data_IF_533967380386
#
_entry.id   IF_533967380386
#
_cell.length_a   1.000
_cell.length_b   1.000
_cell.length_c   1.000
_cell.angle_alpha   90.00
_cell.angle_beta   90.00
_cell.angle_gamma   90.00
#
_symmetry.space_group_name_H-M   'P 1'
#
loop_
_entity.id
_entity.type
_entity.pdbx_description
1 polymer ?
#
# COMPACT_ATOMS: atom_id res chain seq x y z
N UNK A 1 -14.21 -46.14 33.90
CA UNK A 1 -14.55 -44.83 33.33
C UNK A 1 -14.44 -43.25 33.80
N UNK A 2 -13.57 -42.87 33.62
CA UNK A 2 -13.66 -41.29 33.72
C UNK A 2 -12.63 -40.17 32.60
N UNK A 3 -13.14 -39.54 31.69
CA UNK A 3 -12.44 -39.19 30.82
C UNK A 3 -11.52 -38.31 31.40
N UNK A 4 -10.37 -38.10 31.59
CA UNK A 4 -9.61 -37.06 31.51
C UNK A 4 -9.23 -36.11 30.08
N UNK A 5 -10.67 -34.50 30.29
CA UNK A 5 -10.17 -33.76 29.18
C UNK A 5 -8.63 -33.35 29.13
N UNK A 6 -8.13 -33.52 28.27
CA UNK A 6 -6.73 -32.90 28.09
C UNK A 6 -7.37 -31.48 27.58
N UNK A 7 -6.55 -30.24 28.48
CA UNK A 7 -6.61 -28.95 27.82
C UNK A 7 -5.95 -28.54 26.87
N UNK A 8 -6.42 -27.90 26.11
CA UNK A 8 -5.82 -27.40 24.70
C UNK A 8 -5.10 -26.06 25.27
N UNK A 9 -3.88 -26.02 25.82
CA UNK A 9 -3.25 -25.05 26.37
C UNK A 9 -2.89 -24.18 24.85
N UNK A 10 -3.27 -23.07 24.13
CA UNK A 10 -2.45 -22.14 23.26
C UNK A 10 -1.60 -21.80 23.76
N UNK A 11 -0.63 -21.56 22.81
CA UNK A 11 1.43 -21.25 23.27
C UNK A 11 0.43 -19.96 23.51
N UNK A 12 1.32 -19.27 24.85
CA UNK A 12 1.36 -18.06 25.07
C UNK A 12 2.46 -17.46 24.00
N UNK A 13 2.10 -16.45 23.20
CA UNK A 13 2.99 -15.80 22.60
C UNK A 13 3.32 -14.50 23.02
N UNK A 14 4.33 -14.74 24.07
CA UNK A 14 5.26 -13.32 24.33
C UNK A 14 5.68 -12.64 22.99
N UNK A 15 4.34 -12.23 22.05
CA UNK A 15 5.06 -10.95 21.41
C UNK A 15 5.38 -9.95 22.12
N UNK A 16 7.02 -9.43 21.86
CA UNK A 16 7.78 -8.40 22.24
C UNK A 16 6.93 -7.87 22.02
N UNK A 17 6.16 -6.60 22.61
CA UNK A 17 5.88 -5.34 22.02
C UNK A 17 6.44 -4.49 21.49
N UNK A 18 6.80 -4.17 20.53
CA UNK A 18 7.81 -2.92 19.87
C UNK A 18 6.99 -2.21 20.50
N UNK A 19 8.32 -0.85 20.62
CA UNK A 19 7.59 -0.01 21.76
C UNK A 19 6.84 0.84 20.91
N UNK A 20 5.88 1.73 21.41
CA UNK A 20 4.51 2.31 21.28
C UNK A 20 5.14 3.78 21.01
N UNK A 21 6.62 4.19 20.69
CA UNK A 21 6.80 5.43 20.27
C UNK A 21 7.31 5.60 18.77
N UNK A 22 7.60 4.81 18.55
CA UNK A 22 7.94 4.56 16.91
C UNK A 22 7.02 5.11 16.17
N UNK A 23 6.57 6.54 15.63
CA UNK A 23 6.08 6.73 14.12
C UNK A 23 5.88 5.80 13.21
N UNK A 24 4.74 5.39 12.71
CA UNK A 24 4.56 4.14 11.72
C UNK A 24 4.20 4.60 10.65
N UNK A 25 4.86 4.17 9.69
CA UNK A 25 4.61 4.26 8.24
C UNK A 25 4.61 3.04 7.28
N UNK A 26 3.63 3.38 6.01
CA UNK A 26 4.06 2.52 5.02
C UNK A 26 4.95 3.19 3.75
N UNK A 27 4.85 4.18 3.94
CA UNK A 27 5.25 5.73 3.30
C UNK A 27 6.77 5.40 3.01
N UNK A 28 7.45 4.98 2.00
CA UNK A 28 9.06 5.22 1.18
C UNK A 28 9.00 6.59 1.83
N UNK A 29 8.57 7.83 1.43
CA UNK A 29 8.92 9.03 1.59
C UNK A 29 8.99 9.54 3.27
N UNK A 30 8.56 9.51 3.56
CA UNK A 30 7.88 9.60 5.04
C UNK A 30 9.15 8.84 5.76
N UNK A 31 9.19 7.90 5.59
CA UNK A 31 10.67 7.43 6.46
C UNK A 31 12.02 7.72 5.61
N UNK A 32 12.08 8.83 4.38
CA UNK A 32 13.05 8.99 4.08
C UNK A 32 13.51 10.75 4.99
N UNK A 33 12.05 11.32 5.22
CA UNK A 33 11.64 12.41 5.77
C UNK A 33 12.19 12.19 7.28
N UNK A 34 12.05 11.54 8.00
CA UNK A 34 12.40 11.16 9.27
C UNK A 34 13.60 10.99 9.48
N UNK A 35 14.56 10.26 8.85
CA UNK A 35 16.04 10.53 8.60
C UNK A 35 16.63 11.39 8.11
N UNK A 36 16.28 12.16 7.28
CA UNK A 36 16.93 13.65 6.87
C UNK A 36 16.97 14.65 7.81
N UNK A 37 15.78 14.25 8.72
CA UNK A 37 15.89 15.25 10.19
C UNK A 37 17.31 15.00 11.16
N UNK A 38 17.77 13.87 10.74
CA UNK A 38 19.32 13.67 11.60
C UNK A 38 20.35 14.24 11.05
N UNK A 39 20.19 14.73 9.64
CA UNK A 39 21.46 15.74 8.37
C UNK A 39 22.46 14.71 7.91
N UNK A 40 22.19 13.53 7.87
CA UNK A 40 23.52 12.42 7.13
C UNK A 40 22.62 12.64 6.00
N UNK A 41 23.75 12.81 4.93
CA UNK A 41 23.04 11.66 3.27
C UNK A 41 23.78 10.28 3.63
N UNK A 42 22.83 9.45 3.29
CA UNK A 42 23.12 8.42 3.44
C UNK A 42 23.09 7.82 1.94
N UNK A 43 24.40 7.40 1.53
CA UNK A 43 24.74 6.24 0.45
C UNK A 43 24.08 5.51 0.52
N UNK A 44 23.80 5.15 -1.36
CA UNK A 44 22.62 4.67 -2.31
C UNK A 44 20.97 4.98 -1.71
N UNK A 45 20.65 6.01 -1.45
CA UNK A 45 19.63 6.51 -1.98
C UNK A 45 19.53 7.98 -2.59
N UNK A 46 18.72 7.84 -3.62
CA UNK A 46 18.79 9.43 -4.36
C UNK A 46 16.92 9.54 -4.21
N UNK A 47 16.73 10.71 -4.71
CA UNK A 47 15.39 11.58 -4.28
C UNK A 47 15.46 12.26 -6.09
N UNK A 48 14.29 11.79 -6.75
CA UNK A 48 14.45 12.70 -7.95
C UNK A 48 12.54 13.31 -7.83
N UNK A 49 12.39 15.11 -8.07
CA UNK A 49 11.33 15.72 -7.92
C UNK A 49 10.51 16.21 -8.65
N UNK A 50 9.91 16.35 -9.37
CA UNK A 50 8.98 16.23 -10.37
C UNK A 50 8.02 16.88 -10.02
N UNK A 51 7.58 18.75 -10.43
CA UNK A 51 6.26 19.31 -9.64
C UNK A 51 5.66 19.41 -11.42
N UNK A 52 4.30 19.31 -10.99
CA UNK A 52 3.21 19.37 -12.04
C UNK A 52 2.14 19.93 -11.46
N UNK A 53 1.24 21.01 -12.40
CA UNK A 53 0.62 21.87 -11.75
C UNK A 53 -0.39 21.27 -10.68
N UNK A 54 -1.05 20.15 -10.69
CA UNK A 54 -2.13 19.56 -9.46
C UNK A 54 -1.42 18.84 -8.73
N UNK A 55 -0.14 18.11 -9.13
CA UNK A 55 0.61 16.63 -8.25
C UNK A 55 2.12 17.00 -7.72
N UNK A 56 2.31 16.29 -7.04
CA UNK A 56 3.99 16.66 -6.92
C UNK A 56 4.38 14.73 -7.27
N UNK A 57 5.01 14.49 -8.19
CA UNK A 57 5.99 13.04 -8.20
C UNK A 57 6.84 13.05 -7.80
N UNK A 58 7.17 11.84 -7.00
CA UNK A 58 8.36 11.70 -6.22
C UNK A 58 8.76 10.28 -6.81
N UNK A 59 10.12 10.00 -7.12
CA UNK A 59 11.06 8.53 -7.20
C UNK A 59 12.21 8.69 -6.28
N UNK A 60 12.30 7.90 -6.14
CA UNK A 60 13.38 7.26 -4.65
C UNK A 60 14.10 6.25 -5.27
N UNK A 61 15.02 5.92 -4.89
CA UNK A 61 15.84 4.49 -5.40
C UNK A 61 16.87 4.35 -4.23
N UNK A 62 16.01 2.75 -3.51
CA UNK A 62 16.88 2.56 -2.09
C UNK A 62 18.11 1.21 -2.87
N UNK A 63 19.00 1.81 -3.32
CA UNK A 63 20.13 0.95 -3.78
C UNK A 63 21.24 -0.14 -3.38
N UNK A 64 21.39 0.83 -1.21
CA UNK A 64 22.17 0.19 -1.07
C UNK A 64 21.65 -0.78 0.35
N UNK A 65 22.53 -1.56 1.14
CA UNK A 65 21.99 -2.32 2.00
C UNK A 65 21.86 -1.58 3.58
N UNK A 66 22.57 -0.57 3.53
CA UNK A 66 22.50 0.56 5.03
C UNK A 66 21.60 1.25 4.30
N UNK A 67 21.22 2.27 3.25
CA UNK A 67 20.03 2.75 3.05
C UNK A 67 18.53 1.88 3.25
N UNK A 68 18.40 0.39 3.03
CA UNK A 68 17.78 -0.36 3.18
C UNK A 68 17.36 -0.66 4.81
N UNK A 69 18.43 -0.37 5.56
CA UNK A 69 18.27 -0.55 6.82
C UNK A 69 18.35 0.37 7.50
N UNK A 70 18.40 1.73 7.00
CA UNK A 70 18.53 2.99 7.68
C UNK A 70 16.96 3.27 7.58
N UNK A 71 16.44 2.93 6.37
CA UNK A 71 14.90 3.14 5.96
C UNK A 71 13.72 2.43 6.37
N UNK A 72 14.30 1.04 7.24
CA UNK A 72 13.24 -0.06 7.17
C UNK A 72 12.52 -0.21 5.98
N UNK A 73 13.54 -0.17 4.88
CA UNK A 73 12.48 -0.52 3.36
C UNK A 73 13.71 -1.25 2.97
N UNK A 74 12.37 -2.37 1.69
CA UNK A 74 13.50 -3.32 0.75
C UNK A 74 14.38 -2.20 -0.02
N UNK A 75 15.48 -2.63 -0.58
CA UNK A 75 15.88 -2.06 -2.09
C UNK A 75 14.82 -2.29 -3.31
N UNK A 76 15.07 -1.23 -4.02
CA UNK A 76 14.17 -1.04 -4.89
C UNK A 76 13.88 0.30 -5.40
N UNK A 77 12.74 0.41 -6.18
CA UNK A 77 12.73 2.01 -6.56
C UNK A 77 10.80 2.14 -5.91
N UNK A 78 11.25 3.32 -5.14
CA UNK A 78 9.64 3.77 -4.91
C UNK A 78 9.12 4.98 -5.49
N UNK A 79 7.63 5.08 -6.31
CA UNK A 79 7.76 6.15 -6.72
C UNK A 79 6.24 6.63 -5.55
N UNK A 80 6.48 8.10 -5.68
CA UNK A 80 5.28 8.83 -4.86
C UNK A 80 4.48 9.51 -5.27
N UNK A 81 3.19 9.70 -5.44
CA UNK A 81 2.18 10.79 -5.82
C UNK A 81 1.75 11.56 -4.88
N UNK A 82 1.99 13.28 -4.64
CA UNK A 82 0.87 13.69 -3.61
C UNK A 82 0.39 14.52 -4.35
N UNK A 83 -0.97 14.53 -3.99
CA UNK A 83 -2.37 15.01 -4.59
C UNK A 83 -2.79 15.64 -3.29
N UNK A 84 -2.81 16.62 -2.97
CA UNK A 84 -3.34 17.58 -1.58
C UNK A 84 -4.79 17.42 -2.49
N UNK A 85 -4.77 17.83 -3.70
CA UNK A 85 -6.45 18.21 -3.57
C UNK A 85 -7.33 17.26 -4.37
N UNK A 86 -6.48 15.45 -4.28
CA UNK A 86 -7.75 14.25 -4.46
C UNK A 86 -8.97 13.95 -3.32
N UNK A 87 -8.93 15.08 -2.35
CA UNK A 87 -9.91 15.13 -1.51
C UNK A 87 -11.00 15.95 -1.82
N UNK A 88 -11.01 16.65 -3.29
CA UNK A 88 -11.90 17.82 -3.62
C UNK A 88 -12.61 16.43 -4.63
N UNK A 89 -12.26 15.66 -5.25
CA UNK A 89 -13.21 15.13 -5.77
C UNK A 89 -13.42 15.00 -7.46
N UNK A 90 -12.24 15.93 -7.97
CA UNK A 90 -12.17 16.80 -9.18
C UNK A 90 -12.25 15.46 -10.70
N UNK A 91 -12.88 15.47 -11.38
CA UNK A 91 -12.29 14.20 -12.56
C UNK A 91 -11.17 14.51 -12.77
N UNK A 92 -11.25 15.95 -13.33
CA UNK A 92 -10.12 16.31 -14.07
C UNK A 92 -8.53 15.69 -13.44
N UNK A 93 -8.55 16.13 -12.31
CA UNK A 93 -7.56 15.70 -11.43
C UNK A 93 -7.37 14.26 -11.62
N UNK A 94 -8.61 13.54 -11.45
CA UNK A 94 -8.51 12.43 -11.42
C UNK A 94 -7.84 11.07 -12.77
N UNK A 95 -8.67 11.87 -13.87
CA UNK A 95 -7.84 11.73 -14.47
C UNK A 95 -6.38 11.41 -15.47
N UNK A 96 -6.03 13.04 -14.87
CA UNK A 96 -4.56 13.36 -14.55
C UNK A 96 -3.54 12.59 -14.30
N UNK A 97 -4.23 12.34 -12.55
CA UNK A 97 -3.34 11.29 -12.01
C UNK A 97 -3.30 9.62 -12.57
N UNK A 98 -4.63 9.29 -13.07
CA UNK A 98 -4.08 7.81 -13.66
C UNK A 98 -3.52 7.67 -15.13
N UNK A 99 -3.36 8.95 -15.39
CA UNK A 99 -1.97 8.58 -16.98
C UNK A 99 -1.32 8.89 -15.86
N UNK A 100 -0.81 9.54 -14.96
CA UNK A 100 0.34 9.63 -14.51
C UNK A 100 1.12 8.30 -13.61
N UNK A 101 0.34 7.49 -13.31
CA UNK A 101 0.03 6.37 -12.24
C UNK A 101 0.78 5.31 -14.07
N UNK A 102 -0.20 5.26 -15.11
CA UNK A 102 -0.51 4.53 -15.63
C UNK A 102 0.81 4.54 -16.51
N UNK A 103 1.61 5.93 -17.07
CA UNK A 103 3.16 5.79 -17.19
C UNK A 103 4.08 5.09 -15.86
N UNK A 104 4.23 5.35 -15.18
CA UNK A 104 4.96 4.79 -13.93
C UNK A 104 4.75 3.49 -13.76
N UNK A 105 3.42 2.75 -14.09
CA UNK A 105 3.67 1.07 -14.08
C UNK A 105 3.62 0.75 -15.08
N UNK A 106 3.81 1.16 -16.78
CA UNK A 106 4.62 1.04 -17.88
C UNK A 106 5.83 1.02 -17.50
N UNK A 107 6.67 2.12 -16.80
CA UNK A 107 8.21 2.33 -16.74
C UNK A 107 8.95 0.93 -15.92
N UNK A 108 7.53 0.60 -14.31
CA UNK A 108 8.57 -0.47 -14.29
C UNK A 108 8.08 -1.54 -14.53
N UNK A 109 7.03 -2.14 -15.29
CA UNK A 109 6.53 -3.15 -15.58
C UNK A 109 7.79 -3.60 -16.68
N UNK A 110 7.68 -4.96 -16.54
CA UNK A 110 8.50 -5.83 -17.69
C UNK A 110 7.90 -5.62 -19.04
N UNK A 111 8.21 -5.68 -20.22
CA UNK A 111 7.76 -5.33 -21.09
C UNK A 111 7.16 -6.99 -21.51
N UNK A 112 7.65 -7.77 -21.21
CA UNK A 112 6.85 -9.28 -21.69
C UNK A 112 5.58 -9.30 -21.44
N UNK A 113 5.21 -9.75 -22.85
CA UNK A 113 3.92 -9.70 -22.95
C UNK A 113 3.55 -11.10 -23.28
N UNK A 114 4.61 -12.07 -23.00
CA UNK A 114 4.32 -13.80 -23.27
C UNK A 114 3.72 -14.65 -22.43
N UNK A 115 3.16 -14.41 -21.19
CA UNK A 115 3.26 -14.13 -19.64
C UNK A 115 1.83 -13.31 -19.51
N UNK A 116 0.08 -13.86 -18.52
CA UNK A 116 -0.50 -13.07 -18.16
C UNK A 116 0.23 -12.16 -16.96
N UNK A 117 -0.33 -10.94 -16.71
CA UNK A 117 -0.21 -10.01 -15.69
C UNK A 117 -1.01 -10.92 -14.42
N UNK A 118 -0.89 -11.00 -13.17
CA UNK A 118 -1.98 -10.99 -12.59
C UNK A 118 -1.86 -9.71 -11.63
N UNK A 119 -2.73 -9.20 -11.36
CA UNK A 119 -3.89 -8.40 -10.32
C UNK A 119 -4.32 -8.98 -9.17
N UNK A 120 -3.57 -8.40 -7.56
CA UNK A 120 -3.45 -9.06 -6.47
C UNK A 120 -4.54 -7.70 -5.83
N UNK A 121 -5.69 -7.68 -5.49
CA UNK A 121 -6.60 -6.78 -4.57
C UNK A 121 -6.79 -7.11 -3.04
N UNK A 122 -5.22 -6.62 -2.22
CA UNK A 122 -5.31 -7.06 -0.89
C UNK A 122 -6.28 -6.27 -0.29
N UNK A 123 -6.62 -6.92 0.83
CA UNK A 123 -7.89 -6.39 1.57
C UNK A 123 -8.72 -6.90 2.44
N UNK A 124 -9.38 -6.77 3.35
CA UNK A 124 -11.16 -7.03 3.75
C UNK A 124 -12.05 -6.17 3.47
N UNK A 125 -13.20 -6.56 2.53
CA UNK A 125 -14.24 -5.98 1.98
C UNK A 125 -15.30 -5.23 3.08
N UNK A 126 -14.95 -6.20 4.19
CA UNK A 126 -15.73 -5.74 5.18
C UNK A 126 -15.47 -4.61 5.93
N UNK A 127 -14.35 -4.29 6.13
CA UNK A 127 -13.40 -3.05 6.53
C UNK A 127 -13.48 -2.26 5.64
N UNK A 128 -14.09 -0.91 5.71
CA UNK A 128 -14.03 0.47 4.81
C UNK A 128 -12.47 0.56 4.28
N UNK A 129 -12.04 0.99 4.98
CA UNK A 129 -10.16 1.78 4.68
C UNK A 129 -9.54 0.93 3.85
N UNK A 130 -9.76 -0.41 4.67
CA UNK A 130 -8.91 -1.66 4.25
C UNK A 130 -9.82 -2.25 2.94
N UNK A 131 -10.67 -1.85 2.34
CA UNK A 131 -11.52 -2.63 1.03
C UNK A 131 -11.17 -2.49 -0.43
N UNK A 132 -9.61 -1.50 -0.41
CA UNK A 132 -9.50 -0.59 -1.53
C UNK A 132 -9.20 -1.46 -2.69
N UNK A 133 -8.43 -2.42 -2.12
CA UNK A 133 -7.70 -3.96 -3.30
C UNK A 133 -8.85 -4.39 -3.63
N UNK A 134 -9.76 -5.14 -3.06
CA UNK A 134 -11.00 -5.39 -3.88
C UNK A 134 -11.73 -4.43 -4.75
N UNK A 135 -12.02 -3.39 -4.29
CA UNK A 135 -12.59 -2.88 -4.84
C UNK A 135 -12.22 -2.36 -6.59
N UNK A 136 -10.55 -2.16 -6.40
CA UNK A 136 -10.04 -1.91 -8.02
C UNK A 136 -10.10 -3.51 -8.58
N UNK A 137 -10.22 -4.10 -7.92
CA UNK A 137 -10.27 -5.51 -8.93
C UNK A 137 -11.69 -5.86 -9.45
N UNK A 138 -12.79 -5.23 -8.42
CA UNK A 138 -14.16 -4.65 -9.53
C UNK A 138 -14.14 -4.18 -10.70
N UNK A 139 -13.46 -3.16 -10.42
CA UNK A 139 -13.24 -2.04 -12.06
C UNK A 139 -12.24 -2.79 -13.09
N UNK A 140 -11.58 -3.41 -12.77
CA UNK A 140 -10.61 -3.58 -13.88
C UNK A 140 -10.89 -4.80 -15.04
N UNK A 141 -10.33 -4.07 -16.04
CA UNK A 141 -10.51 -4.76 -17.43
C UNK A 141 -9.78 -6.51 -17.21
N UNK A 142 -10.64 -7.55 -16.74
CA UNK A 142 -10.01 -8.94 -17.20
C UNK A 142 -9.90 -9.61 -18.39
N UNK A 143 -9.04 -9.86 -18.91
CA UNK A 143 -8.77 -10.11 -20.39
C UNK A 143 -8.62 -11.52 -20.29
N UNK A 144 -7.60 -12.27 -19.92
CA UNK A 144 -7.15 -14.18 -19.58
C UNK A 144 -8.66 -15.13 -20.21
N UNK A 145 -9.46 -15.19 -19.66
CA UNK A 145 -10.43 -15.87 -20.27
C UNK A 145 -10.69 -15.53 -21.49
N UNK A 146 -11.13 -14.31 -22.09
CA UNK A 146 -11.26 -13.91 -23.60
C UNK A 146 -10.43 -14.51 -24.76
N UNK A 147 -9.25 -14.62 -24.35
CA UNK A 147 -7.88 -15.50 -25.03
C UNK A 147 -8.34 -17.25 -25.31
N UNK A 148 -8.81 -17.63 -24.44
CA UNK A 148 -9.53 -18.89 -24.56
C UNK A 148 -10.60 -19.28 -25.20
N UNK A 149 -11.79 -17.99 -25.34
CA UNK A 149 -13.59 -18.20 -25.41
C UNK A 149 -13.80 -17.18 -26.77
N UNK A 150 -12.78 -16.24 -26.99
CA UNK A 150 -13.23 -15.07 -27.79
C UNK A 150 -11.97 -14.44 -28.80
N UNK A 151 -11.12 -15.15 -28.99
CA UNK A 151 -9.55 -14.55 -29.24
C UNK A 151 -9.85 -13.11 -30.76
N UNK A 152 -10.81 -13.73 -31.57
CA UNK A 152 -11.29 -12.64 -32.81
C UNK A 152 -11.71 -11.32 -32.33
N UNK A 153 -12.33 -11.22 -30.92
CA UNK A 153 -12.51 -10.11 -30.25
C UNK A 153 -11.22 -9.47 -29.31
N UNK A 154 -10.55 -9.70 -29.43
CA UNK A 154 -9.51 -9.44 -28.88
C UNK A 154 -8.48 -8.75 -29.96
N UNK A 155 -8.20 -7.49 -30.28
CA UNK A 155 -7.71 -6.41 -31.28
C UNK A 155 -6.02 -6.82 -30.54
N UNK A 156 -5.01 -6.42 -31.45
CA UNK A 156 -3.88 -6.41 -31.33
C UNK A 156 -3.41 -5.34 -30.14
N UNK A 157 -2.85 -5.67 -29.15
CA UNK A 157 -2.34 -4.46 -28.14
C UNK A 157 -3.18 -4.83 -26.87
N UNK A 158 -4.30 -5.45 -26.55
CA UNK A 158 -4.63 -6.24 -25.53
C UNK A 158 -3.78 -6.83 -24.36
N UNK A 159 -3.29 -7.28 -23.50
CA UNK A 159 -2.97 -7.71 -22.48
C UNK A 159 -3.45 -8.90 -22.14
N UNK A 160 -2.93 -10.23 -21.67
CA UNK A 160 -3.57 -10.97 -20.93
C UNK A 160 -3.56 -10.47 -19.50
N UNK A 161 -4.65 -10.65 -19.15
CA UNK A 161 -4.84 -9.86 -17.29
C UNK A 161 -5.71 -10.76 -16.78
N UNK A 162 -5.01 -11.37 -15.32
CA UNK A 162 -6.27 -11.80 -14.48
C UNK A 162 -6.29 -11.44 -13.10
N UNK A 163 -6.79 -11.33 -12.08
CA UNK A 163 -7.20 -10.66 -10.88
C UNK A 163 -7.55 -11.73 -10.09
N UNK A 164 -7.56 -11.79 -8.98
CA UNK A 164 -7.72 -11.79 -7.86
C UNK A 164 -7.99 -11.05 -6.37
N UNK A 165 -9.25 -10.65 -5.65
CA UNK A 165 -9.25 -10.80 -4.57
C UNK A 165 -9.11 -11.60 -3.10
N UNK A 166 -7.92 -12.33 -2.84
CA UNK A 166 -7.86 -13.66 -1.70
C UNK A 166 -8.72 -12.90 -0.49
N UNK A 167 -8.99 -12.53 0.41
CA UNK A 167 -9.16 -11.68 1.03
C UNK A 167 -8.27 -11.78 2.34
N UNK A 168 -8.97 -12.01 3.13
CA UNK A 168 -7.82 -12.03 4.58
C UNK A 168 -8.01 -13.49 5.55
N UNK A 169 -7.02 -13.79 6.21
CA UNK A 169 -7.27 -15.33 6.61
C UNK A 169 -8.33 -15.11 7.77
N UNK A 170 -8.37 -14.28 8.49
CA UNK A 170 -9.88 -14.10 9.55
C UNK A 170 -11.21 -14.93 8.38
N UNK A 171 -11.33 -14.61 7.27
CA UNK A 171 -12.47 -15.11 6.05
C UNK A 171 -12.25 -16.14 5.87
N UNK A 172 -11.02 -16.44 5.43
CA UNK A 172 -10.81 -17.72 4.54
C UNK A 172 -9.85 -19.12 5.16
N UNK A 173 -9.55 -18.67 6.44
CA UNK A 173 -8.79 -19.73 6.98
C UNK A 173 -7.56 -19.84 6.80
N UNK A 174 -6.84 -19.08 4.95
CA UNK A 174 -5.66 -19.71 4.38
C UNK A 174 -4.77 -17.47 4.88
N UNK A 175 -3.81 -17.76 5.19
CA UNK A 175 -3.01 -16.77 4.69
C UNK A 175 -2.98 -16.33 3.16
N UNK A 176 -3.05 -14.78 2.81
CA UNK A 176 -3.84 -14.46 1.65
C UNK A 176 -2.25 -14.45 0.43
N UNK A 177 -0.94 -14.49 1.31
CA UNK A 177 0.28 -15.06 0.24
C UNK A 177 0.01 -16.61 -0.07
N UNK A 178 -0.50 -17.47 0.65
CA UNK A 178 -0.38 -18.52 0.23
C UNK A 178 -1.53 -18.75 -0.73
N UNK A 179 -2.83 -18.24 -0.77
CA UNK A 179 -3.65 -18.92 -1.74
C UNK A 179 -2.89 -17.70 -3.01
N UNK A 180 -2.37 -16.57 -3.18
CA UNK A 180 -1.71 -15.92 -4.38
C UNK A 180 -0.54 -17.13 -4.67
N UNK A 181 0.33 -17.42 -4.08
CA UNK A 181 1.12 -18.35 -4.38
C UNK A 181 0.94 -19.32 -5.03
N UNK A 182 -0.08 -19.92 -4.95
CA UNK A 182 -0.45 -21.36 -5.18
C UNK A 182 -1.55 -20.63 -6.62
N UNK A 183 -2.51 -19.26 -7.09
CA UNK A 183 -2.14 -18.80 -7.90
C UNK A 183 -1.10 -18.62 -9.11
N UNK A 184 0.14 -18.16 -8.51
CA UNK A 184 1.05 -17.99 -9.09
C UNK A 184 1.69 -18.92 -10.10
N UNK A 185 1.70 -19.96 -9.07
CA UNK A 185 2.39 -21.28 -9.02
C UNK A 185 2.09 -22.46 -10.87
N UNK A 186 0.27 -21.84 -10.60
CA UNK A 186 -0.87 -22.81 -11.12
C UNK A 186 -0.56 -21.35 -12.79
N UNK A 187 -0.26 -20.82 -12.34
CA UNK A 187 -0.57 -19.43 -14.12
C UNK A 187 0.61 -18.88 -14.64
N UNK A 188 1.50 -19.18 -13.54
CA UNK A 188 2.91 -18.81 -14.03
C UNK A 188 3.01 -17.44 -14.73
N UNK A 189 2.68 -16.37 -14.14
CA UNK A 189 2.64 -15.03 -14.33
C UNK A 189 4.12 -13.79 -15.16
N UNK A 190 4.03 -13.14 -15.80
CA UNK A 190 5.02 -12.47 -15.75
C UNK A 190 5.10 -11.53 -15.04
N UNK A 191 4.48 -11.05 -14.05
CA UNK A 191 4.72 -10.12 -13.29
C UNK A 191 3.08 -10.05 -12.23
N UNK A 192 3.21 -10.06 -11.12
CA UNK A 192 2.27 -9.72 -9.84
C UNK A 192 2.45 -8.17 -10.01
N UNK A 193 1.12 -7.64 -10.55
CA UNK A 193 0.46 -6.71 -9.15
C UNK A 193 -0.35 -6.47 -8.07
N UNK A 194 0.01 -5.62 -7.02
CA UNK A 194 -0.31 -6.37 -5.75
C UNK A 194 -0.76 -4.98 -5.39
N UNK A 195 -2.33 -4.56 -4.57
CA UNK A 195 -2.90 -3.16 -4.56
C UNK A 195 -3.26 -3.58 -3.30
N UNK A 196 -2.83 -2.56 -2.14
CA UNK A 196 -2.90 -2.96 -0.90
C UNK A 196 -3.49 -1.22 -0.19
N UNK A 197 -4.43 -1.14 1.00
CA UNK A 197 -4.24 -0.37 1.84
C UNK A 197 -3.25 -0.11 2.81
N UNK A 198 -2.63 1.60 2.71
CA UNK A 198 -1.25 1.57 3.59
C UNK A 198 -2.13 2.53 4.48
N UNK A 199 -1.12 2.60 5.16
CA UNK A 199 -0.86 3.43 6.76
C UNK A 199 -0.32 4.61 6.26
N UNK A 200 -0.41 6.07 6.82
CA UNK A 200 0.55 7.00 6.40
C UNK A 200 0.82 7.38 7.76
N UNK A 201 1.96 8.14 8.25
CA UNK A 201 2.48 8.54 8.95
C UNK A 201 2.15 9.81 9.68
N UNK A 202 1.39 10.83 8.88
CA UNK A 202 0.60 11.93 8.38
C UNK A 202 -0.77 11.32 8.47
N UNK A 203 -1.51 12.68 9.01
CA UNK A 203 -2.83 12.93 8.33
C UNK A 203 -3.03 13.58 7.10
N UNK A 204 -1.92 14.65 6.95
CA UNK A 204 -1.83 15.18 5.83
C UNK A 204 -2.08 14.41 4.18
N UNK A 205 -1.00 12.93 4.52
CA UNK A 205 -1.47 12.22 3.19
C UNK A 205 -2.11 10.90 3.13
N UNK A 206 -3.25 10.84 4.40
CA UNK A 206 -4.44 9.77 3.90
C UNK A 206 -4.85 10.45 3.00
N UNK A 207 -5.52 9.46 1.60
CA UNK A 207 -6.37 10.02 0.51
C UNK A 207 -5.41 10.34 -0.20
N UNK A 208 -4.31 11.32 -0.34
CA UNK A 208 -3.98 12.16 -0.92
C UNK A 208 -2.44 11.63 -1.43
N UNK A 209 -2.38 10.60 -1.05
CA UNK A 209 -0.97 10.18 -1.45
C UNK A 209 -0.85 9.15 -2.47
N UNK A 210 -0.28 8.60 -3.38
CA UNK A 210 -0.15 7.03 -4.25
C UNK A 210 0.97 7.05 -4.28
N UNK A 211 1.22 5.37 -3.27
CA UNK A 211 2.73 5.08 -3.90
C UNK A 211 2.75 3.69 -4.77
N UNK A 212 3.84 3.33 -5.68
CA UNK A 212 4.28 2.74 -6.34
C UNK A 212 5.74 2.13 -5.76
N UNK A 213 6.04 0.35 -5.55
CA UNK A 213 7.53 0.31 -5.12
C UNK A 213 7.29 -1.09 -6.03
N UNK A 214 8.30 -1.47 -6.76
CA UNK A 214 8.77 -2.37 -7.43
C UNK A 214 9.80 -3.81 -6.76
N UNK A 215 9.63 -3.10 -5.22
CA UNK A 215 10.40 -3.85 -4.01
C UNK A 215 8.64 -5.35 -3.78
N UNK A 216 7.67 -5.24 -3.85
CA UNK A 216 6.53 -5.34 -3.24
C UNK A 216 6.35 -4.64 -2.14
N UNK A 217 5.29 -5.31 -1.43
CA UNK A 217 4.82 -4.88 -0.16
C UNK A 217 5.09 -5.94 1.11
N UNK A 218 4.97 -5.63 2.55
CA UNK A 218 4.25 -6.18 3.40
C UNK A 218 3.35 -5.57 3.87
N UNK A 219 1.75 -6.62 3.48
CA UNK A 219 0.73 -5.98 4.34
C UNK A 219 0.68 -5.52 5.61
N UNK A 220 -0.08 -4.38 6.11
CA UNK A 220 0.07 -4.02 7.43
C UNK A 220 0.79 -3.76 8.32
N UNK A 221 2.15 -3.41 7.43
CA UNK A 221 3.20 -3.13 8.61
C UNK A 221 3.53 -1.38 8.94
N UNK A 222 2.81 -0.74 8.16
CA UNK A 222 2.60 0.31 9.07
C UNK A 222 1.60 0.48 10.08
N UNK A 223 0.80 -0.27 10.85
CA UNK A 223 -0.06 -0.82 11.35
C UNK A 223 0.52 -1.51 12.62
N UNK A 224 1.77 -2.02 12.95
CA UNK A 224 1.78 -3.24 13.33
C UNK A 224 2.31 -4.08 13.33
N UNK A 225 1.28 -4.47 12.06
CA UNK A 225 0.82 -5.84 11.50
C UNK A 225 1.99 -6.81 10.72
N UNK A 226 3.08 -6.76 10.80
CA UNK A 226 3.96 -7.74 10.01
C UNK A 226 3.65 -8.84 9.34
N UNK A 227 2.55 -9.17 8.13
CA UNK A 227 2.50 -10.16 7.70
C UNK A 227 3.48 -10.56 6.30
N UNK A 228 3.54 -11.84 5.75
CA UNK A 228 4.69 -12.27 5.51
C UNK A 228 4.64 -11.29 4.01
N UNK A 229 6.01 -10.60 3.22
CA UNK A 229 5.92 -9.82 2.09
C UNK A 229 5.31 -10.27 0.97
N UNK A 230 4.76 -9.94 0.23
CA UNK A 230 4.57 -10.19 -1.47
C UNK A 230 5.77 -9.38 -1.90
N UNK A 231 6.90 -10.47 -2.69
CA UNK A 231 7.86 -9.86 -2.79
C UNK A 231 8.21 -10.62 -4.21
N UNK A 232 9.50 -10.95 -4.98
CA UNK A 232 10.06 -11.41 -5.88
C UNK A 232 10.31 -12.73 -5.20
N UNK A 233 10.70 -12.58 -3.89
CA UNK A 233 11.53 -14.14 -3.26
C UNK A 233 10.51 -14.62 -2.29
N UNK A 234 9.17 -14.32 -2.28
CA UNK A 234 7.99 -15.00 -1.91
C UNK A 234 7.14 -15.74 -3.10
N UNK A 235 7.23 -15.39 -3.88
CA UNK A 235 6.62 -15.67 -5.17
C UNK A 235 6.65 -15.95 -6.71
N UNK A 236 8.50 -15.59 -6.46
CA UNK A 236 9.17 -16.42 -7.55
C UNK A 236 9.01 -15.79 -8.81
N UNK A 237 8.27 -14.67 -9.19
CA UNK A 237 8.18 -13.79 -9.84
C UNK A 237 8.16 -12.45 -10.00
N UNK A 238 8.13 -11.33 -11.08
CA UNK A 238 8.73 -9.91 -10.56
C UNK A 238 7.28 -9.41 -9.80
N UNK A 239 7.17 -8.71 -8.36
CA UNK A 239 6.16 -7.65 -8.34
C UNK A 239 6.47 -6.30 -8.12
N UNK A 240 4.74 -5.73 -8.47
CA UNK A 240 4.84 -4.02 -8.58
C UNK A 240 3.61 -4.23 -7.34
N UNK A 241 3.75 -3.26 -6.38
CA UNK A 241 2.69 -2.72 -5.69
C UNK A 241 2.28 -1.60 -5.63
N UNK A 242 1.05 -1.10 -5.53
CA UNK A 242 0.62 -0.37 -5.24
C UNK A 242 -0.08 0.06 -4.14
N UNK A 243 0.01 1.01 -3.49
CA UNK A 243 -0.28 1.75 -1.95
C UNK A 243 -0.78 2.92 -1.73
N UNK A 244 -2.13 2.76 -1.65
CA UNK A 244 -2.54 4.67 -1.25
C UNK A 244 -3.18 4.28 0.53
N UNK A 245 -2.23 5.09 1.12
CA UNK A 245 -2.53 5.57 2.65
C UNK A 245 -4.10 5.80 2.69
N UNK A 246 -4.78 4.71 3.41
CA UNK A 246 -6.39 4.84 3.58
C UNK A 246 -6.45 5.42 5.52
N UNK A 247 -5.31 5.40 6.37
CA UNK A 247 -5.85 5.00 7.71
C UNK A 247 -4.35 5.82 8.33
N UNK A 248 -4.07 6.24 9.81
CA UNK A 248 -2.86 6.53 10.43
C UNK A 248 -3.08 5.54 12.22
N UNK A 249 -1.58 4.98 12.58
CA UNK A 249 -2.12 4.76 13.45
C UNK A 249 -2.30 6.19 14.63
N UNK A 250 -2.97 5.36 15.47
CA UNK A 250 -3.61 6.98 17.08
C UNK A 250 -1.93 7.28 17.75
N UNK A 251 -1.27 6.20 18.38
CA UNK A 251 -0.03 6.96 18.02
C UNK A 251 0.78 7.41 17.79
N UNK A 252 0.89 7.86 16.25
CA UNK A 252 1.70 8.22 15.33
C UNK A 252 1.02 9.89 15.23
N UNK A 253 -0.23 9.96 15.49
CA UNK A 253 -1.35 11.24 15.31
C UNK A 253 -1.31 11.86 17.16
N UNK A 254 -1.01 11.17 18.31
CA UNK A 254 -0.94 11.64 19.69
C UNK A 254 0.89 12.40 19.59
N UNK A 255 1.54 11.71 19.23
CA UNK A 255 2.96 12.39 19.07
C UNK A 255 3.20 12.91 18.32
N UNK A 256 2.47 13.35 17.30
CA UNK A 256 2.86 14.66 16.26
C UNK A 256 1.79 15.88 17.53
N UNK A 257 1.11 15.65 18.01
CA UNK A 257 0.33 16.35 18.99
C UNK A 257 1.13 16.80 19.85
N UNK A 258 2.12 15.66 20.53
CA UNK A 258 2.66 16.68 21.52
C UNK A 258 3.37 17.10 21.04
N UNK A 259 4.76 16.62 20.33
CA UNK A 259 5.56 17.38 19.32
C UNK A 259 5.31 19.32 19.43
N UNK A 260 4.20 18.81 18.33
CA UNK A 260 4.27 20.01 17.86
C UNK A 260 3.86 21.51 19.34
N UNK A 261 2.97 20.65 20.26
CA UNK A 261 2.54 21.07 21.53
C UNK A 261 4.22 21.93 22.15
N UNK A 262 4.90 20.64 22.44
CA UNK A 262 6.19 20.50 22.84
C UNK A 262 7.47 21.98 22.20
N UNK A 263 7.11 22.40 21.10
CA UNK A 263 7.91 23.07 20.06
C UNK A 263 7.37 24.30 20.69
N UNK A 264 6.01 24.65 21.07
CA UNK A 264 5.16 25.84 21.25
C UNK A 264 5.14 26.46 23.02
N UNK A 265 4.95 25.16 23.94
CA UNK A 265 5.39 25.17 24.89
C UNK A 265 6.33 24.62 26.22
N UNK A 266 7.00 25.62 26.65
CA UNK A 266 8.38 25.12 27.88
C UNK A 266 8.09 24.20 28.74
N UNK A 267 7.12 24.05 29.41
CA UNK A 267 6.78 22.40 30.23
C UNK A 267 7.00 21.24 29.24
N UNK A 268 6.50 21.29 28.28
CA UNK A 268 6.43 20.50 27.46
C UNK A 268 7.87 19.82 26.78
N UNK A 269 8.44 20.56 26.03
CA UNK A 269 9.73 20.49 25.37
C UNK A 269 11.13 20.04 26.54
N UNK A 270 10.42 19.91 28.08
CA UNK A 270 11.59 19.69 29.23
C UNK A 270 11.25 17.96 29.62
N UNK A 271 10.08 17.65 28.72
CA UNK A 271 10.04 15.86 28.88
C UNK A 271 10.83 15.79 28.07
N UNK A 272 11.43 14.57 28.41
CA UNK A 272 12.69 13.74 27.65
C UNK A 272 11.81 12.79 26.91
N UNK A 273 12.17 12.11 25.53
CA UNK A 273 11.42 11.28 24.94
C UNK A 273 10.57 9.75 25.41
N UNK A 274 11.29 9.72 26.34
CA UNK A 274 10.90 8.12 26.96
C UNK A 274 9.63 8.65 27.97
N UNK A 275 9.38 9.73 28.55
CA UNK A 275 8.45 10.09 29.58
C UNK A 275 6.87 10.61 28.62
N UNK A 276 7.27 10.97 27.35
CA UNK A 276 5.81 11.10 25.85
C UNK A 276 5.53 9.72 25.52
N UNK A 277 6.50 8.88 25.53
CA UNK A 277 5.67 7.33 25.26
C UNK A 277 5.78 6.81 26.24
N UNK A 278 5.47 6.98 27.77
CA UNK A 278 5.12 6.36 28.63
C UNK A 278 3.63 7.07 29.10
N UNK A 279 3.30 8.17 28.39
CA UNK A 279 2.15 8.47 28.23
C UNK A 279 1.57 8.38 27.60
N UNK A 280 2.05 8.29 26.32
CA UNK A 280 1.25 7.42 24.82
C UNK A 280 1.07 5.78 25.64
N UNK A 281 1.51 5.42 26.05
CA UNK A 281 1.57 3.95 26.40
C UNK A 281 0.34 3.97 27.36
N UNK A 282 0.77 4.76 28.36
CA UNK A 282 -1.04 4.90 29.22
C UNK A 282 -2.26 5.34 29.06
N UNK A 283 -1.76 6.11 28.02
CA UNK A 283 -3.20 6.67 27.21
C UNK A 283 -4.42 5.84 26.29
N UNK A 284 -3.46 4.92 25.28
CA UNK A 284 -3.23 3.50 24.71
C UNK A 284 -3.95 2.60 25.49
N UNK A 285 -3.25 2.08 26.50
CA UNK A 285 -3.91 0.94 27.16
C UNK A 285 -5.24 0.44 27.30
N UNK A 286 -5.85 1.49 27.69
CA UNK A 286 -7.33 0.62 27.71
C UNK A 286 -7.98 0.53 26.86
N UNK A 287 -7.47 0.99 25.19
CA UNK A 287 -8.12 0.89 23.98
C UNK A 287 -7.47 -0.24 23.12
N UNK A 288 -6.33 -1.05 24.01
CA UNK A 288 -5.57 -2.14 22.97
C UNK A 288 -4.51 -1.37 22.06
N UNK A 289 -3.65 -2.21 21.90
CA UNK A 289 -2.13 -1.14 21.11
C UNK A 289 -2.58 -0.89 19.23
N UNK A 290 -3.93 -1.05 19.15
CA UNK A 290 -3.68 -0.97 17.78
C UNK A 290 -5.41 -0.14 17.76
N UNK A 291 -5.46 1.28 17.77
CA UNK A 291 -6.89 2.12 17.30
C UNK A 291 -5.55 2.64 15.91
N UNK A 292 -6.92 2.42 14.63
CA UNK A 292 -6.42 3.37 13.38
C UNK A 292 -7.41 4.81 13.27
N UNK A 293 -7.36 5.43 12.92
CA UNK A 293 -8.26 6.91 12.31
C UNK A 293 -7.95 6.76 10.83
N UNK A 294 -9.24 6.84 10.92
CA UNK A 294 -9.57 7.50 9.08
C UNK A 294 -10.43 8.49 9.16
N UNK A 295 -10.80 8.96 8.08
CA UNK A 295 -11.88 10.50 7.45
C UNK A 295 -13.38 9.50 7.63
N UNK A 296 -14.27 10.29 8.13
CA UNK A 296 -15.71 9.67 8.14
C UNK A 296 -16.27 9.68 6.62
N UNK A 297 -15.92 10.06 5.42
CA UNK A 297 -16.33 9.97 4.27
C UNK A 297 -15.56 9.05 3.48
N UNK A 298 -14.64 7.79 4.10
CA UNK A 298 -13.47 7.24 3.51
C UNK A 298 -14.64 6.12 2.67
N UNK A 299 -15.64 5.89 3.30
CA UNK A 299 -16.32 5.27 1.88
C UNK A 299 -16.46 5.51 0.62
N UNK A 300 -16.17 7.08 0.29
CA UNK A 300 -16.64 7.57 -0.88
C UNK A 300 -15.26 7.50 -1.53
N UNK A 301 -14.31 7.65 -0.43
CA UNK A 301 -13.01 8.38 -1.41
C UNK A 301 -12.36 6.90 -1.50
N UNK A 302 -12.34 5.96 -0.89
CA UNK A 302 -11.93 4.29 -1.05
C UNK A 302 -12.50 3.73 -2.51
N UNK A 303 -13.72 3.88 -2.69
CA UNK A 303 -14.58 4.09 -4.27
C UNK A 303 -13.93 5.03 -5.08
N UNK A 304 -13.97 6.37 -4.64
CA UNK A 304 -13.41 7.14 -5.86
C UNK A 304 -11.99 6.86 -5.88
N UNK A 305 -10.65 6.35 -5.32
CA UNK A 305 -9.36 5.63 -5.69
C UNK A 305 -9.30 4.51 -6.33
N UNK A 306 -10.26 3.67 -5.95
CA UNK A 306 -10.63 2.39 -6.95
C UNK A 306 -10.53 2.86 -8.17
N UNK A 307 -11.32 3.33 -8.02
CA UNK A 307 -11.79 3.70 -10.02
C UNK A 307 -10.66 5.06 -10.87
N UNK A 308 -9.85 5.84 -9.79
CA UNK A 308 -8.69 6.28 -10.13
C UNK A 308 -7.48 5.13 -10.75
N UNK A 309 -6.98 3.93 -9.89
CA UNK A 309 -6.45 3.16 -9.96
C UNK A 309 -6.29 2.13 -10.97
N UNK A 310 -7.49 2.19 -10.85
CA UNK A 310 -8.37 1.12 -12.03
C UNK A 310 -8.19 1.79 -13.22
N UNK A 311 -8.49 3.10 -13.86
CA UNK A 311 -8.24 3.74 -14.85
C UNK A 311 -6.70 3.44 -15.04
N UNK A 312 -6.07 3.91 -14.09
CA UNK A 312 -4.61 4.11 -14.65
C UNK A 312 -3.80 2.76 -14.88
N UNK A 313 -4.37 1.27 -14.31
CA UNK A 313 -3.85 -0.08 -14.48
C UNK A 313 -4.51 -0.65 -15.81
N UNK A 314 -5.76 -0.07 -16.20
CA UNK A 314 -6.42 -0.44 -17.60
C UNK A 314 -5.62 0.10 -18.53
N UNK A 315 -5.16 1.46 -18.37
CA UNK A 315 -4.22 2.36 -19.45
C UNK A 315 -3.38 1.69 -19.14
N UNK A 316 -2.06 1.14 -18.30
CA UNK A 316 -0.76 0.93 -18.25
C UNK A 316 -1.04 -0.72 -19.06
N UNK A 317 -2.28 -1.60 -18.73
CA UNK A 317 -1.76 -2.89 -18.96
C UNK A 317 -2.19 -3.46 -20.52
N UNK A 318 -3.24 -2.44 -21.01
CA UNK A 318 -4.07 -2.24 -22.28
C UNK A 318 -3.10 -1.12 -23.26
N UNK A 319 -2.40 -1.65 -23.77
CA UNK A 319 -1.58 -0.29 -24.66
C UNK A 319 -3.04 0.45 -25.75
N UNK A 320 -3.76 -0.37 -26.10
CA UNK A 320 -4.55 0.17 -27.26
C UNK A 320 -5.77 0.85 -26.44
N UNK A 321 -6.07 0.36 -25.49
CA UNK A 321 -7.32 1.28 -24.33
C UNK A 321 -6.80 2.68 -24.59
N UNK A 322 -7.42 3.75 -24.80
CA UNK A 322 -7.93 4.83 -24.77
C UNK A 322 -8.44 5.41 -23.13
N UNK A 323 -7.96 6.74 -22.82
CA UNK A 323 -8.55 7.15 -21.41
C UNK A 323 -10.01 7.11 -21.35
N UNK A 324 -10.88 7.52 -22.63
CA UNK A 324 -12.48 7.14 -23.05
C UNK A 324 -12.65 5.76 -22.96
N UNK A 325 -12.44 4.95 -23.61
CA UNK A 325 -12.48 3.62 -23.35
C UNK A 325 -12.32 3.09 -21.57
N UNK A 326 -11.22 3.21 -20.47
CA UNK A 326 -10.79 3.12 -19.36
C UNK A 326 -11.99 3.71 -18.31
N UNK A 327 -12.66 4.92 -19.11
CA UNK A 327 -13.99 5.62 -17.89
C UNK A 327 -14.75 4.78 -18.30
N UNK A 328 -15.20 4.08 -19.53
CA UNK A 328 -16.31 3.70 -19.73
C UNK A 328 -16.58 2.44 -19.05
N UNK A 329 -15.61 1.38 -18.19
CA UNK A 329 -15.67 0.48 -17.91
C UNK A 329 -15.70 0.82 -16.18
N UNK A 330 -15.68 1.83 -15.64
CA UNK A 330 -15.98 2.19 -14.33
C UNK A 330 -17.52 2.64 -13.87
N UNK A 331 -17.98 2.42 -14.84
CA UNK A 331 -19.55 2.62 -14.88
C UNK A 331 -20.77 1.10 -15.17
#
# INVERSE_FOLDING_TARGET
MHTQTDKFTLPSQAEKQSPISTVRTDLAIESHERLSKDATAIAGLSLDREQFDTFTRIRMKVSSREASEAMGKVQGEYVTFEVPDMRFRDPELYEAVAVALSDEVRRLMNRDTSAPVLVVGLGNWNVTPDALGPLVIDHLFVTRHLYNVMPEVLDEGFRSVCAIAPGVLGITGIESLEIVKGVVDRINPALVLVIDALAAGSVERVLTTIQIADSGISPGAGIGNYRKAFSRESLGVPVLAIGIPTVVDLGTIMQKAIDRTADRYDPLSALHEAEKTEILTQLLEPLGDRLIVTPKEIDQFIEDMATVIAMGLNLALHPVMSLEDARVLLH
#
